data_IF_238382563285
#
_entry.id   IF_238382563285
#
_cell.length_a   1.000
_cell.length_b   1.000
_cell.length_c   1.000
_cell.angle_alpha   90.00
_cell.angle_beta   90.00
_cell.angle_gamma   90.00
#
_symmetry.space_group_name_H-M   'P 1'
#
loop_
_entity.id
_entity.type
_entity.pdbx_description
1 polymer ?
#
# COMPACT_ATOMS: atom_id res chain seq x y z
N UNK A 1 -21.92 1.95 17.68
CA UNK A 1 -22.36 2.04 18.62
C UNK A 1 -23.56 3.53 18.10
N UNK A 2 -24.54 2.83 18.80
CA UNK A 2 -25.97 4.54 18.53
C UNK A 2 -25.95 4.66 19.43
N UNK A 3 -26.50 6.62 19.17
CA UNK A 3 -27.20 7.47 20.16
C UNK A 3 -28.10 8.06 19.89
N UNK A 4 -29.79 7.85 20.89
CA UNK A 4 -30.73 8.73 20.18
C UNK A 4 -30.71 7.51 18.03
N UNK A 5 -31.18 8.95 17.41
CA UNK A 5 -31.20 8.77 16.10
C UNK A 5 -30.07 8.44 15.30
N UNK A 6 -28.91 8.66 15.87
CA UNK A 6 -27.66 9.04 14.91
C UNK A 6 -26.95 7.84 15.44
N UNK A 7 -26.03 7.02 14.20
CA UNK A 7 -24.91 6.01 14.65
C UNK A 7 -23.83 6.97 14.52
N UNK A 8 -22.92 6.75 15.76
CA UNK A 8 -21.74 7.34 16.77
C UNK A 8 -20.51 6.68 15.95
N UNK A 9 -20.65 4.78 15.85
CA UNK A 9 -19.53 4.27 15.51
C UNK A 9 -20.03 2.87 15.03
N UNK A 10 -19.01 2.42 13.87
CA UNK A 10 -19.34 1.06 13.15
C UNK A 10 -17.87 0.34 13.51
N UNK A 11 -18.21 -0.56 13.59
CA UNK A 11 -17.11 -1.11 13.92
C UNK A 11 -17.21 -2.26 12.40
N UNK A 12 -15.96 -2.81 11.69
CA UNK A 12 -16.26 -4.10 10.93
C UNK A 12 -14.88 -4.97 11.22
N UNK A 13 -15.32 -6.43 11.79
CA UNK A 13 -14.46 -7.28 11.02
C UNK A 13 -13.84 -7.48 9.81
N UNK A 14 -12.45 -7.61 9.43
CA UNK A 14 -12.21 -7.36 8.45
C UNK A 14 -11.99 -8.93 8.09
N UNK A 15 -11.80 -9.05 6.40
CA UNK A 15 -11.64 -10.69 5.82
C UNK A 15 -9.85 -10.77 6.57
N UNK A 16 -9.53 -12.02 6.68
CA UNK A 16 -7.87 -11.99 6.88
C UNK A 16 -6.78 -11.38 5.69
N UNK A 17 -6.33 -11.18 6.76
CA UNK A 17 -4.95 -10.16 6.10
C UNK A 17 -3.43 -10.69 6.65
N UNK A 18 -2.69 -10.60 5.89
CA UNK A 18 -1.43 -11.13 5.27
C UNK A 18 -0.23 -10.80 4.79
N UNK A 19 1.28 -10.86 5.58
CA UNK A 19 1.77 -10.24 5.25
C UNK A 19 2.29 -11.29 3.66
N UNK A 20 2.48 -10.45 2.22
CA UNK A 20 2.92 -11.27 1.28
C UNK A 20 4.13 -11.35 1.04
N UNK A 21 4.50 -10.37 0.95
CA UNK A 21 6.36 -9.77 0.46
C UNK A 21 6.95 -8.74 1.32
N UNK A 22 8.26 -9.18 1.83
CA UNK A 22 8.95 -8.20 2.22
C UNK A 22 10.17 -7.92 1.61
N UNK A 23 10.59 -6.30 1.65
CA UNK A 23 11.92 -5.77 1.40
C UNK A 23 12.07 -5.74 -0.72
N UNK A 24 11.36 -5.91 -1.20
CA UNK A 24 10.49 -5.48 -2.51
C UNK A 24 11.28 -4.10 -2.95
N UNK A 25 12.22 -3.72 -3.94
CA UNK A 25 12.76 -2.79 -4.59
C UNK A 25 12.06 -2.38 -5.70
N UNK A 26 11.93 -0.79 -5.89
CA UNK A 26 11.87 -0.46 -7.09
C UNK A 26 12.10 1.39 -6.68
N UNK A 27 12.19 1.41 -8.42
CA UNK A 27 12.52 2.88 -8.30
C UNK A 27 11.57 3.63 -8.14
N UNK A 28 11.57 5.23 -7.78
CA UNK A 28 10.69 5.99 -7.35
C UNK A 28 10.70 7.38 -8.69
N UNK A 29 10.50 8.01 -8.55
CA UNK A 29 10.57 8.92 -9.48
C UNK A 29 10.49 10.26 -7.89
N UNK A 30 12.36 10.93 -8.40
CA UNK A 30 12.57 11.77 -7.38
C UNK A 30 13.10 10.98 -5.72
N UNK A 31 12.48 10.20 -6.19
CA UNK A 31 13.52 9.36 -4.79
C UNK A 31 14.43 8.18 -4.84
N UNK A 32 14.31 7.81 -6.35
CA UNK A 32 15.52 6.82 -6.56
C UNK A 32 15.06 5.52 -6.04
N UNK A 33 15.88 4.65 -5.74
CA UNK A 33 15.52 3.33 -5.53
C UNK A 33 14.80 3.42 -3.96
N UNK A 34 13.81 2.43 -3.77
CA UNK A 34 12.87 2.64 -2.24
C UNK A 34 13.05 0.98 -2.35
N UNK A 35 12.78 0.57 -1.09
CA UNK A 35 12.05 -0.48 -0.59
C UNK A 35 10.52 -0.31 0.32
N UNK A 36 9.82 -1.55 0.07
CA UNK A 36 8.91 -1.82 0.00
C UNK A 36 8.46 -2.94 0.92
N UNK A 37 7.33 -3.39 1.69
CA UNK A 37 6.89 -4.49 1.89
C UNK A 37 5.08 -4.34 1.65
N UNK A 38 4.68 -5.90 0.88
CA UNK A 38 3.64 -6.00 0.53
C UNK A 38 2.38 -6.81 1.16
N UNK A 39 1.37 -6.51 1.85
CA UNK A 39 0.60 -7.20 2.50
C UNK A 39 -0.84 -6.85 1.56
N UNK A 40 -1.55 -7.83 1.96
CA UNK A 40 -3.01 -7.79 1.82
C UNK A 40 -3.99 -8.03 3.18
N UNK A 41 -4.81 -7.08 2.82
CA UNK A 41 -6.11 -6.70 3.68
C UNK A 41 -6.99 -6.10 3.22
N UNK A 42 -7.69 -7.18 2.12
CA UNK A 42 -9.17 -6.58 1.43
C UNK A 42 -8.69 -6.48 -0.08
N UNK A 43 -7.37 -5.66 -0.30
CA UNK A 43 -6.52 -5.57 -1.14
C UNK A 43 -5.08 -5.78 -0.88
N UNK A 44 -4.05 -6.00 -2.17
CA UNK A 44 -2.81 -5.31 -1.88
C UNK A 44 -2.14 -4.06 -1.67
N UNK A 45 -1.14 -4.13 -0.74
CA UNK A 45 -1.15 -2.83 -0.08
C UNK A 45 0.87 -2.56 -0.60
N UNK A 46 1.37 -1.90 -1.03
CA UNK A 46 2.77 -1.94 -0.86
C UNK A 46 3.10 -0.52 -0.09
N UNK A 47 3.91 -0.79 1.10
CA UNK A 47 3.90 -0.15 2.44
C UNK A 47 5.39 0.82 2.14
N UNK A 48 5.72 1.72 2.05
CA UNK A 48 6.71 2.38 2.32
C UNK A 48 6.76 3.44 3.68
N UNK A 49 7.90 2.46 4.39
CA UNK A 49 8.35 2.52 5.51
C UNK A 49 9.74 3.76 5.21
N UNK A 50 9.95 4.58 6.35
CA UNK A 50 11.27 5.30 6.87
C UNK A 50 12.09 4.50 6.18
N UNK A 51 12.86 5.23 5.42
CA UNK A 51 14.19 4.88 4.69
C UNK A 51 15.56 6.06 4.21
N UNK A 52 16.45 5.88 4.14
CA UNK A 52 17.30 6.75 3.79
C UNK A 52 16.91 8.21 2.61
N UNK A 53 16.29 7.47 1.72
CA UNK A 53 15.76 8.58 0.80
C UNK A 53 14.01 9.00 0.92
N UNK A 54 14.02 8.65 2.17
CA UNK A 54 12.46 8.74 2.71
C UNK A 54 12.07 8.71 4.10
N UNK A 55 12.08 10.12 5.12
CA UNK A 55 11.82 10.63 6.11
C UNK A 55 10.23 10.02 6.64
N UNK A 56 9.93 10.57 6.32
CA UNK A 56 8.32 10.77 6.82
C UNK A 56 7.24 11.14 5.33
N UNK A 57 6.05 10.68 5.09
CA UNK A 57 5.35 11.74 4.16
C UNK A 57 5.03 13.20 4.48
N UNK A 58 5.32 13.89 5.54
CA UNK A 58 5.00 15.05 5.76
C UNK A 58 6.15 15.93 4.86
N UNK A 59 7.08 15.38 4.78
CA UNK A 59 8.31 15.96 3.86
C UNK A 59 7.92 16.74 2.40
N UNK A 60 6.69 15.90 1.61
CA UNK A 60 6.66 15.68 0.51
C UNK A 60 4.88 16.48 0.54
N UNK A 61 4.58 17.13 -0.45
CA UNK A 61 2.94 17.61 -1.11
C UNK A 61 2.51 16.02 -1.17
N UNK A 62 1.18 16.50 -1.38
CA UNK A 62 0.24 15.32 -1.61
C UNK A 62 0.01 14.93 -2.99
N UNK A 63 0.52 16.48 -3.89
CA UNK A 63 0.82 15.68 -5.22
C UNK A 63 1.96 15.22 -5.54
N UNK A 64 3.23 15.29 -5.19
CA UNK A 64 4.06 14.39 -4.99
C UNK A 64 4.02 12.72 -5.08
N UNK A 65 3.36 12.29 -3.55
CA UNK A 65 2.37 11.26 -3.32
C UNK A 65 1.87 10.53 -4.39
N UNK A 66 1.08 11.75 -5.03
CA UNK A 66 -0.19 11.22 -5.96
C UNK A 66 0.46 10.95 -7.20
N UNK A 67 1.58 11.65 -7.70
CA UNK A 67 2.44 11.99 -8.59
C UNK A 67 3.23 10.37 -9.01
N UNK A 68 3.82 10.20 -7.27
CA UNK A 68 4.82 8.84 -7.37
C UNK A 68 3.85 7.53 -7.54
N UNK A 69 2.69 7.43 -6.92
CA UNK A 69 2.02 6.47 -6.35
C UNK A 69 1.48 5.16 -7.86
N UNK A 70 1.52 5.83 -8.78
CA UNK A 70 0.85 4.92 -9.97
C UNK A 70 1.98 4.63 -10.58
N UNK A 71 2.96 5.30 -10.85
CA UNK A 71 4.59 5.17 -11.44
C UNK A 71 4.90 4.15 -10.93
N UNK A 72 5.38 3.92 -9.09
CA UNK A 72 5.97 2.97 -8.33
C UNK A 72 4.88 1.71 -8.57
N UNK A 73 3.55 1.54 -8.42
CA UNK A 73 2.61 0.32 -8.44
C UNK A 73 2.64 0.15 -9.41
N UNK A 74 3.03 0.70 -10.83
CA UNK A 74 3.11 0.05 -12.34
C UNK A 74 4.14 -0.50 -12.23
N UNK A 75 5.57 -0.15 -11.81
CA UNK A 75 6.82 -0.69 -11.73
C UNK A 75 6.86 -1.89 -10.81
N UNK A 76 6.15 -1.89 -9.71
CA UNK A 76 6.14 -3.19 -8.70
C UNK A 76 4.72 -4.29 -9.53
N UNK A 77 3.95 -4.26 -10.10
CA UNK A 77 3.24 -5.05 -10.80
C UNK A 77 3.94 -5.90 -11.98
N UNK A 78 5.00 -4.60 -12.62
CA UNK A 78 5.85 -5.59 -13.89
C UNK A 78 6.74 -6.32 -13.75
N UNK A 79 7.31 -5.83 -12.21
CA UNK A 79 8.59 -6.32 -11.65
C UNK A 79 8.28 -8.03 -10.92
N UNK A 80 7.12 -7.90 -10.40
CA UNK A 80 6.60 -9.03 -9.13
C UNK A 80 5.18 -9.17 -9.76
N UNK A 81 5.05 -10.45 -9.41
CA UNK A 81 3.13 -11.00 -9.47
C UNK A 81 2.78 -11.36 -8.02
N UNK A 82 1.58 -10.55 -7.78
CA UNK A 82 0.74 -10.90 -6.80
C UNK A 82 -0.26 -11.10 -6.59
N UNK A 83 -0.76 -12.38 -6.08
CA UNK A 83 -1.74 -13.39 -6.27
C UNK A 83 -2.56 -14.00 -4.59
N UNK A 84 -3.32 -13.80 -4.38
CA UNK A 84 -4.35 -14.44 -3.42
C UNK A 84 -4.36 -15.69 -3.41
N UNK A 85 -3.83 -16.18 -2.46
CA UNK A 85 -3.62 -17.88 -2.35
C UNK A 85 -5.08 -18.65 -2.40
N UNK A 86 -6.34 -17.64 -2.09
CA UNK A 86 -7.46 -18.66 -2.15
C UNK A 86 -8.60 -17.99 -3.11
N UNK A 87 -8.25 -16.68 -3.84
CA UNK A 87 -8.44 -15.90 -4.33
C UNK A 87 -7.79 -15.28 -5.91
N UNK A 88 -7.56 -16.68 -6.88
CA UNK A 88 -6.81 -16.36 -8.55
C UNK A 88 -7.07 -15.09 -8.49
N UNK A 89 -8.47 -14.91 -8.88
CA UNK A 89 -8.75 -13.10 -9.58
C UNK A 89 -8.28 -11.77 -8.44
N UNK A 90 -7.85 -12.32 -7.38
CA UNK A 90 -7.01 -11.17 -6.86
C UNK A 90 -5.96 -11.13 -7.35
N UNK A 91 -5.27 -10.30 -8.21
CA UNK A 91 -4.43 -10.38 -8.56
C UNK A 91 -3.32 -9.69 -8.93
N UNK A 92 -3.42 -8.35 -8.20
CA UNK A 92 -2.88 -7.46 -8.77
C UNK A 92 -2.50 -6.36 -7.55
N UNK A 93 -1.10 -6.06 -7.37
CA UNK A 93 -1.05 -4.41 -6.36
C UNK A 93 -1.87 -3.11 -6.64
N UNK A 94 -3.27 -2.91 -6.28
CA UNK A 94 -3.91 -1.91 -6.45
C UNK A 94 -3.37 -0.36 -5.43
N UNK A 95 -2.89 -0.48 -4.64
CA UNK A 95 -2.60 0.68 -3.62
C UNK A 95 -1.26 0.92 -2.91
N UNK A 96 -0.41 1.69 -2.25
CA UNK A 96 0.41 2.55 -1.96
C UNK A 96 0.48 3.13 -0.90
N UNK A 97 0.82 2.92 0.43
CA UNK A 97 0.36 3.41 1.64
C UNK A 97 1.96 4.04 2.04
N UNK A 98 2.20 5.15 2.36
CA UNK A 98 3.58 5.73 2.90
C UNK A 98 2.90 6.42 4.38
N UNK A 99 3.69 6.14 4.90
CA UNK A 99 3.97 5.91 5.98
C UNK A 99 4.83 7.09 6.58
#
# INVERSE_FOLDING_TARGET
>A
KQVGEYVEEVRITNVPSFLHAEGLTVECPGLGEITVDVAYGGNFYAIVEPQANYRDMADYSAGDLIAWSPVVRQRLNEKYTFVHPENPGINRLSHMVWT
#
